data_IF_214822356192
#
_entry.id   IF_214822356192
#
_cell.length_a   1.000
_cell.length_b   1.000
_cell.length_c   1.000
_cell.angle_alpha   90.00
_cell.angle_beta   90.00
_cell.angle_gamma   90.00
#
_symmetry.space_group_name_H-M   'P 1'
#
loop_
_entity.id
_entity.type
_entity.pdbx_description
1 polymer ?
#
# COMPACT_ATOMS: atom_id res chain seq x y z
N UNK A 1 -24.23 -27.29 -6.25
CA UNK A 1 -23.88 -26.61 -6.60
C UNK A 1 -22.77 -26.07 -5.48
N UNK A 2 -21.73 -26.57 -5.99
CA UNK A 2 -20.28 -26.29 -5.45
C UNK A 2 -20.25 -24.35 -4.98
N UNK A 3 -20.36 -24.52 -3.65
CA UNK A 3 -19.98 -23.10 -2.75
C UNK A 3 -18.95 -22.88 -3.52
N UNK A 4 -18.49 -21.46 -4.27
CA UNK A 4 -17.66 -20.89 -4.97
C UNK A 4 -16.80 -20.68 -3.14
N UNK A 5 -15.32 -20.87 -3.62
CA UNK A 5 -14.60 -20.37 -2.79
C UNK A 5 -14.15 -18.90 -2.48
N UNK A 6 -14.74 -18.59 -1.66
CA UNK A 6 -14.40 -16.92 -1.10
C UNK A 6 -12.99 -16.98 -1.16
N UNK A 7 -12.68 -15.83 -2.11
CA UNK A 7 -11.16 -15.40 -2.62
C UNK A 7 -10.81 -14.07 -1.72
N UNK A 8 -9.80 -14.16 -0.91
CA UNK A 8 -9.59 -13.46 0.27
C UNK A 8 -8.08 -12.29 -0.92
N UNK A 9 -8.64 -10.56 -0.39
CA UNK A 9 -7.48 -10.00 -0.69
C UNK A 9 -6.71 -9.28 0.36
N UNK A 10 -5.46 -9.27 -0.02
CA UNK A 10 -4.42 -8.53 1.39
C UNK A 10 -4.71 -7.02 0.68
N UNK A 11 -4.57 -5.92 1.63
CA UNK A 11 -4.57 -4.83 1.69
C UNK A 11 -3.14 -4.68 2.01
N UNK A 12 -1.95 -4.19 1.78
CA UNK A 12 -0.76 -3.92 2.31
C UNK A 12 -0.03 -2.63 2.14
N UNK A 13 -0.67 -2.04 3.46
CA UNK A 13 -0.34 -0.63 3.43
C UNK A 13 1.27 -0.45 3.86
N UNK A 14 1.62 0.64 3.55
CA UNK A 14 2.69 1.17 3.16
C UNK A 14 3.41 2.85 3.80
N UNK A 15 3.08 3.54 2.68
CA UNK A 15 3.22 5.20 3.16
C UNK A 15 1.67 5.80 2.80
N UNK A 16 0.71 4.83 2.60
CA UNK A 16 -0.48 5.64 2.44
C UNK A 16 -1.70 4.96 3.16
N UNK A 17 -1.30 5.35 4.47
CA UNK A 17 -1.93 5.15 6.01
C UNK A 17 -3.32 5.82 5.81
N UNK A 18 -4.42 5.98 4.96
CA UNK A 18 -5.07 6.48 4.69
C UNK A 18 -6.60 5.85 4.28
N UNK A 19 -7.90 5.84 4.85
CA UNK A 19 -8.96 5.16 4.28
C UNK A 19 -9.79 5.51 3.11
N UNK A 20 -9.43 7.17 2.68
CA UNK A 20 -10.05 7.97 1.86
C UNK A 20 -9.26 8.24 0.44
N UNK A 21 -9.76 8.10 -0.26
CA UNK A 21 -8.80 8.14 -1.90
C UNK A 21 -7.70 7.25 -1.44
N UNK A 22 -8.13 6.12 -1.44
CA UNK A 22 -7.15 4.82 -1.56
C UNK A 22 -6.98 3.53 -2.63
N UNK A 23 -6.45 4.08 -3.40
CA UNK A 23 -6.49 2.61 -4.67
C UNK A 23 -6.76 1.52 -3.96
N UNK A 24 -5.74 0.91 -3.63
CA UNK A 24 -5.40 -0.74 -3.17
C UNK A 24 -6.44 -0.79 -2.37
N UNK A 25 -7.37 -0.23 -1.38
CA UNK A 25 -8.39 -0.35 -1.17
C UNK A 25 -9.74 -0.60 -1.61
N UNK A 26 -10.16 0.14 -2.51
CA UNK A 26 -10.85 0.09 -3.73
C UNK A 26 -10.71 -1.40 -4.94
N UNK A 27 -9.64 -1.18 -5.35
CA UNK A 27 -9.73 -2.72 -6.10
C UNK A 27 -9.39 -4.05 -4.86
N UNK A 28 -9.13 -4.00 -3.81
CA UNK A 28 -9.19 -5.05 -3.22
C UNK A 28 -11.24 -5.65 -2.69
N UNK A 29 -11.55 -4.51 -2.48
CA UNK A 29 -13.30 -4.68 -2.52
C UNK A 29 -13.64 -5.04 -4.00
N UNK A 30 -13.61 -4.48 -4.97
CA UNK A 30 -13.90 -4.63 -6.29
C UNK A 30 -14.02 -6.35 -6.20
N UNK A 31 -12.77 -6.78 -6.26
CA UNK A 31 -12.25 -8.19 -6.62
C UNK A 31 -12.44 -9.48 -6.01
N UNK A 32 -12.95 -9.19 -4.34
CA UNK A 32 -12.59 -9.62 -3.21
C UNK A 32 -13.92 -10.12 -2.41
N UNK A 33 -13.98 -10.98 -2.25
CA UNK A 33 -15.59 -10.89 -1.49
C UNK A 33 -14.59 -11.12 0.41
N UNK A 34 -13.39 -11.53 0.83
CA UNK A 34 -13.20 -11.23 1.79
C UNK A 34 -12.00 -10.03 1.80
N UNK A 35 -11.51 -9.27 2.35
CA UNK A 35 -10.33 -8.05 2.60
C UNK A 35 -10.16 -8.15 4.28
N UNK A 36 -8.67 -8.50 4.04
CA UNK A 36 -7.90 -8.13 5.18
C UNK A 36 -7.04 -7.37 4.96
N UNK A 37 -6.43 -7.01 6.00
CA UNK A 37 -5.27 -5.62 5.82
C UNK A 37 -4.47 -5.69 6.61
N UNK A 38 -3.04 -5.36 6.30
CA UNK A 38 -1.53 -5.31 7.06
C UNK A 38 -0.81 -4.65 7.26
N UNK A 39 -0.40 -4.10 8.13
CA UNK A 39 0.71 -3.16 8.32
C UNK A 39 1.86 -4.04 8.97
N UNK A 40 3.32 -3.46 8.14
CA UNK A 40 4.38 -4.08 8.99
C UNK A 40 4.91 -2.68 9.67
N UNK A 41 5.45 -2.83 10.63
CA UNK A 41 6.70 -1.87 11.59
C UNK A 41 7.52 -2.42 10.85
N UNK A 42 8.34 -2.47 9.51
CA UNK A 42 9.62 -2.61 9.30
C UNK A 42 10.81 -2.64 10.42
N UNK A 43 11.51 -3.09 10.27
CA UNK A 43 12.54 -3.70 11.22
C UNK A 43 13.65 -2.68 10.45
N UNK A 44 13.98 -3.15 9.15
CA UNK A 44 14.86 -2.50 8.25
C UNK A 44 15.26 -0.37 8.70
N UNK A 45 13.54 0.01 8.82
CA UNK A 45 14.03 1.28 9.70
C UNK A 45 14.09 1.75 10.84
N UNK A 46 13.88 0.60 11.61
CA UNK A 46 14.17 1.17 13.03
C UNK A 46 15.76 0.93 13.33
N UNK A 47 16.29 -0.63 12.87
CA UNK A 47 17.81 -0.69 13.09
C UNK A 47 19.08 0.48 12.54
N UNK A 48 19.69 0.44 12.92
CA UNK A 48 21.17 1.28 12.61
C UNK A 48 21.58 1.10 11.05
N UNK A 49 21.59 2.01 10.23
CA UNK A 49 22.39 1.89 9.21
C UNK A 49 23.80 1.59 9.30
N UNK A 50 24.52 0.89 8.12
CA UNK A 50 26.15 1.04 8.42
C UNK A 50 26.77 2.23 8.69
N UNK A 51 26.38 3.50 8.67
CA UNK A 51 26.84 4.95 9.73
C UNK A 51 26.39 5.19 11.03
N UNK A 52 25.67 3.81 11.79
CA UNK A 52 25.28 4.19 13.07
C UNK A 52 24.04 5.06 13.10
N UNK A 53 23.55 5.32 11.92
CA UNK A 53 22.14 6.05 12.02
C UNK A 53 20.82 5.34 12.00
N UNK A 54 20.14 5.85 12.94
CA UNK A 54 18.45 5.47 12.44
C UNK A 54 17.92 5.97 11.83
N UNK A 55 16.83 5.54 11.13
CA UNK A 55 15.90 5.97 10.12
C UNK A 55 14.83 6.65 11.15
N UNK A 56 14.14 6.05 11.58
CA UNK A 56 13.21 6.49 12.69
C UNK A 56 13.80 6.82 13.97
N UNK A 57 13.25 7.39 14.75
CA UNK A 57 13.71 8.02 15.86
C UNK A 57 12.36 8.46 16.74
N UNK A 58 12.30 8.32 17.89
CA UNK A 58 11.47 8.47 18.96
C UNK A 58 10.16 9.30 18.29
N UNK A 59 10.02 10.78 18.03
CA UNK A 59 9.05 11.31 17.37
C UNK A 59 7.81 10.50 16.11
N UNK A 60 9.02 10.13 15.61
CA UNK A 60 8.31 9.99 13.70
C UNK A 60 7.90 8.37 13.97
N UNK A 61 8.82 7.63 15.29
CA UNK A 61 7.97 6.39 15.78
C UNK A 61 6.85 6.73 16.64
N UNK A 62 6.66 7.73 17.50
CA UNK A 62 5.00 7.77 18.32
C UNK A 62 3.99 8.15 16.81
N UNK A 63 4.59 9.23 16.06
CA UNK A 63 3.63 9.42 15.14
C UNK A 63 3.05 8.02 14.29
N UNK A 64 3.54 7.38 13.93
CA UNK A 64 3.43 6.44 13.15
C UNK A 64 2.62 5.51 14.03
N UNK A 65 3.29 5.37 15.07
CA UNK A 65 1.82 4.34 16.30
C UNK A 65 0.49 4.94 16.18
N UNK A 66 0.45 6.21 16.25
CA UNK A 66 -1.09 7.30 16.17
C UNK A 66 -1.43 6.65 15.12
N UNK A 67 -0.86 7.11 14.16
CA UNK A 67 -1.28 7.05 12.55
C UNK A 67 -2.12 5.28 12.50
N UNK A 68 -1.12 4.17 12.55
CA UNK A 68 -1.66 3.23 12.33
C UNK A 68 -2.86 2.45 13.33
N UNK A 69 -2.91 3.47 14.26
CA UNK A 69 -4.18 2.94 15.45
C UNK A 69 -5.04 3.58 14.85
N UNK A 70 -4.98 5.01 14.59
CA UNK A 70 -6.34 5.97 13.73
C UNK A 70 -6.39 5.22 12.03
N UNK A 71 -5.86 4.49 11.88
CA UNK A 71 -6.08 3.72 10.84
C UNK A 71 -6.71 2.57 11.07
N UNK A 72 -6.55 1.89 11.88
CA UNK A 72 -6.98 0.56 12.78
C UNK A 72 -8.52 0.95 12.75
N UNK A 73 -8.53 1.75 13.48
CA UNK A 73 -9.94 2.23 13.97
C UNK A 73 -11.32 2.57 12.56
N UNK A 74 -10.58 3.15 11.70
CA UNK A 74 -11.34 3.46 10.61
C UNK A 74 -11.55 2.27 9.56
N UNK A 75 -10.79 1.64 9.35
CA UNK A 75 -10.76 0.22 9.07
C UNK A 75 -11.76 -0.81 9.60
N UNK A 76 -11.86 -0.85 10.69
CA UNK A 76 -12.72 -1.94 11.53
C UNK A 76 -14.08 -0.99 11.27
N UNK A 77 -14.81 0.45 11.23
CA UNK A 77 -15.70 1.18 10.69
C UNK A 77 -16.20 0.34 9.45
N UNK A 78 -15.37 -0.57 9.01
CA UNK A 78 -15.31 -0.99 7.10
C UNK A 78 -15.76 -2.02 7.20
N UNK A 79 -15.26 -2.97 8.22
CA UNK A 79 -15.93 -4.27 8.59
C UNK A 79 -13.72 -4.98 7.83
N UNK A 80 -13.16 -3.83 8.43
CA UNK A 80 -11.28 -4.85 7.76
C UNK A 80 -10.71 -4.57 8.98
N UNK A 81 -9.70 -5.81 9.15
CA UNK A 81 -9.00 -6.56 10.27
C UNK A 81 -7.90 -5.60 9.97
N UNK A 82 -6.76 -4.68 10.82
CA UNK A 82 -5.76 -4.54 10.44
C UNK A 82 -4.77 -5.38 11.53
N UNK A 83 -4.22 -5.98 10.89
CA UNK A 83 -2.91 -6.70 11.30
C UNK A 83 -1.73 -5.53 11.21
N UNK A 84 -1.07 -6.57 12.04
CA UNK A 84 -0.32 -5.05 12.98
C UNK A 84 1.47 -6.15 13.31
N UNK A 85 2.28 -5.87 13.06
CA UNK A 85 3.37 -6.53 13.52
C UNK A 85 4.48 -5.88 13.69
N UNK A 86 5.66 -6.17 13.81
CA UNK A 86 7.08 -5.38 14.03
C UNK A 86 8.09 -6.86 13.92
N UNK A 87 8.31 -6.61 12.40
CA UNK A 87 9.01 -7.37 11.80
C UNK A 87 9.49 -7.28 10.90
N UNK A 88 10.20 -8.09 9.99
CA UNK A 88 10.66 -7.67 8.27
C UNK A 88 9.43 -8.12 7.50
N UNK A 89 9.03 -7.59 6.64
CA UNK A 89 7.74 -7.22 5.85
C UNK A 89 7.81 -8.69 4.84
N UNK A 90 9.11 -9.30 4.56
CA UNK A 90 9.47 -10.37 3.59
C UNK A 90 9.25 -11.78 4.37
N UNK A 91 9.03 -11.41 6.10
CA UNK A 91 8.85 -12.55 6.48
C UNK A 91 7.52 -12.78 6.84
N UNK A 92 6.84 -11.62 7.14
CA UNK A 92 5.54 -11.68 7.59
C UNK A 92 4.83 -11.82 6.92
N UNK A 93 4.51 -10.95 5.48
CA UNK A 93 3.46 -11.26 4.39
C UNK A 93 3.25 -12.59 3.91
N UNK A 94 4.28 -13.06 2.91
CA UNK A 94 4.32 -14.45 2.79
C UNK A 94 3.47 -15.48 3.98
N UNK A 95 4.22 -15.60 5.49
CA UNK A 95 3.21 -16.16 5.94
C UNK A 95 1.96 -15.89 6.03
N UNK A 96 1.12 -14.88 6.24
CA UNK A 96 -0.08 -14.11 6.38
C UNK A 96 -1.08 -14.41 5.18
N UNK A 97 0.27 -14.53 3.99
CA UNK A 97 -1.03 -14.88 2.57
C UNK A 97 -1.16 -16.50 2.82
N UNK A 98 -0.37 -17.20 3.48
CA UNK A 98 -0.67 -18.45 3.52
C UNK A 98 -1.42 -19.12 4.18
N UNK A 99 -1.26 -18.02 5.30
CA UNK A 99 -2.53 -18.73 6.87
C UNK A 99 -3.94 -18.05 6.03
N UNK A 100 -4.32 -17.46 5.80
CA UNK A 100 -5.28 -16.70 5.21
C UNK A 100 -5.63 -17.16 3.84
N UNK A 101 -5.15 -17.74 3.08
CA UNK A 101 -5.28 -18.36 1.18
C UNK A 101 -5.01 -17.36 0.85
N UNK A 102 -4.74 -15.88 0.72
CA UNK A 102 -4.73 -14.85 0.14
C UNK A 102 -3.68 -14.99 -1.26
N UNK A 103 -5.18 -14.55 -2.26
CA UNK A 103 -4.67 -14.68 -3.60
C UNK A 103 -4.29 -13.58 -4.21
N UNK A 104 -4.63 -12.35 -4.11
CA UNK A 104 -3.89 -10.88 -4.19
C UNK A 104 -3.46 -10.18 -3.25
N UNK A 105 -2.52 -9.46 -3.15
CA UNK A 105 -1.99 -8.29 -2.51
C UNK A 105 -2.53 -7.23 -3.03
N UNK A 106 -3.08 -5.92 -2.42
CA UNK A 106 -2.66 -4.83 -3.16
C UNK A 106 -1.99 -3.88 -2.49
N UNK A 107 -1.49 -3.09 -3.13
CA UNK A 107 -0.50 -1.94 -2.21
C UNK A 107 0.25 -0.78 -3.02
N UNK A 108 0.19 0.23 -2.57
CA UNK A 108 1.04 1.37 -2.73
C UNK A 108 2.11 1.02 -3.80
N UNK A 109 2.50 1.31 -5.05
CA UNK A 109 3.52 1.54 -5.78
C UNK A 109 4.35 2.29 -5.35
N UNK A 110 5.56 2.46 -5.22
CA UNK A 110 6.74 2.85 -4.18
C UNK A 110 7.84 3.05 -5.07
N UNK A 111 8.59 4.05 -4.92
CA UNK A 111 9.64 4.83 -5.46
C UNK A 111 10.77 4.62 -5.23
N UNK A 112 11.43 4.70 -3.85
CA UNK A 112 12.73 4.73 -3.25
C UNK A 112 13.22 3.57 -3.34
N UNK A 113 14.65 3.31 -3.74
CA UNK A 113 15.34 2.24 -3.79
C UNK A 113 14.90 0.89 -2.47
N UNK A 114 14.95 1.54 -1.19
CA UNK A 114 14.52 0.42 0.02
C UNK A 114 13.29 -0.15 -0.17
N UNK A 115 12.26 0.66 -0.58
CA UNK A 115 10.61 0.17 -0.66
C UNK A 115 10.50 -0.70 -1.55
N UNK A 116 11.23 -0.69 -2.71
CA UNK A 116 11.36 -1.33 -4.16
C UNK A 116 12.00 -2.45 -3.34
N UNK A 117 13.15 -2.21 -3.05
CA UNK A 117 14.00 -3.33 -2.38
C UNK A 117 13.16 -4.35 -1.25
N UNK A 118 12.25 -3.71 -0.76
CA UNK A 118 11.50 -4.81 0.58
C UNK A 118 9.97 -5.25 -0.65
N UNK A 119 9.36 -4.40 -0.99
CA UNK A 119 8.71 -5.15 -2.28
C UNK A 119 8.81 -6.28 -2.94
N UNK A 120 10.31 -6.15 -3.74
CA UNK A 120 10.91 -7.32 -4.83
C UNK A 120 11.40 -8.67 -3.81
N UNK A 121 11.85 -8.57 -2.68
CA UNK A 121 12.17 -9.66 -1.04
C UNK A 121 10.67 -10.68 -0.58
N UNK A 122 9.38 -9.44 -0.53
CA UNK A 122 8.53 -9.98 -0.57
C UNK A 122 7.66 -10.99 -1.76
N UNK A 123 7.72 -10.20 -3.07
CA UNK A 123 7.04 -10.63 -4.20
C UNK A 123 7.86 -12.06 -4.48
N UNK A 124 9.40 -12.27 -4.10
CA UNK A 124 9.91 -13.38 -4.24
C UNK A 124 9.72 -14.54 -3.12
N UNK A 125 8.76 -14.29 -2.07
CA UNK A 125 8.91 -15.24 -1.60
C UNK A 125 7.42 -15.95 -1.31
N UNK A 126 6.71 -15.32 -2.19
CA UNK A 126 5.29 -15.69 -2.37
C UNK A 126 4.93 -16.67 -3.41
N UNK A 127 4.83 -17.45 -3.32
CA UNK A 127 3.91 -18.58 -3.72
C UNK A 127 2.88 -18.17 -5.27
N UNK A 128 2.95 -19.02 -6.30
CA UNK A 128 2.35 -18.96 -7.66
C UNK A 128 1.14 -18.15 -7.84
N UNK A 129 0.67 -18.67 -6.69
CA UNK A 129 -1.06 -18.79 -6.58
C UNK A 129 -1.60 -17.16 -5.90
N UNK A 130 -0.30 -16.41 -5.30
CA UNK A 130 -0.39 -14.85 -4.73
C UNK A 130 0.09 -13.96 -5.85
N UNK A 131 -0.63 -13.02 -6.27
CA UNK A 131 -0.15 -11.90 -7.10
C UNK A 131 -0.11 -11.23 -6.10
N UNK A 132 0.74 -10.06 -6.48
CA UNK A 132 0.70 -8.24 -6.33
C UNK A 132 -0.10 -7.38 -7.44
N UNK A 133 -0.72 -6.51 -7.06
CA UNK A 133 -1.40 -5.81 -7.81
C UNK A 133 -0.93 -3.83 -6.88
N UNK A 134 0.29 -3.01 -7.58
CA UNK A 134 0.44 -2.28 -6.97
C UNK A 134 -0.21 -1.12 -7.92
N UNK A 135 -0.30 0.09 -7.42
CA UNK A 135 -0.94 1.16 -7.93
C UNK A 135 -0.61 2.62 -7.60
N UNK A 136 -0.23 3.38 -8.51
CA UNK A 136 0.03 4.89 -8.07
C UNK A 136 -1.07 5.41 -7.45
N UNK A 137 -0.80 6.02 -6.50
CA UNK A 137 -1.60 6.57 -4.80
C UNK A 137 -1.08 7.66 -4.55
N UNK A 138 0.23 7.56 -4.19
CA UNK A 138 1.11 8.89 -3.96
C UNK A 138 0.96 10.33 -4.35
N UNK A 139 1.05 10.53 -5.29
CA UNK A 139 0.79 11.75 -6.12
C UNK A 139 -0.32 12.41 -6.71
N UNK A 140 -0.75 14.00 -6.48
CA UNK A 140 -2.04 14.76 -7.31
C UNK A 140 -1.96 13.96 -8.74
N UNK A 141 -1.01 14.01 -9.66
CA UNK A 141 -0.54 13.65 -10.85
C UNK A 141 -0.05 12.24 -11.19
N UNK A 142 -1.02 11.77 -11.52
CA UNK A 142 -0.98 10.00 -11.91
C UNK A 142 0.30 10.42 -12.80
N UNK A 143 1.65 9.75 -13.24
CA UNK A 143 2.36 9.56 -14.77
C UNK A 143 1.82 9.62 -15.44
N UNK A 144 1.10 8.37 -16.05
CA UNK A 144 0.25 8.66 -17.31
C UNK A 144 -0.42 9.70 -17.55
N UNK A 145 -0.63 10.50 -16.83
CA UNK A 145 -1.53 11.71 -17.35
C UNK A 145 -0.82 13.02 -17.37
N UNK A 146 0.60 12.90 -17.42
CA UNK A 146 1.79 13.82 -17.40
C UNK A 146 2.29 13.73 -18.81
N UNK A 147 1.43 14.77 -19.97
CA UNK A 147 1.81 14.53 -20.98
C UNK A 147 3.31 15.37 -21.32
N UNK A 148 4.26 14.37 -20.88
CA UNK A 148 5.76 14.87 -21.13
C UNK A 148 6.58 13.56 -21.33
N UNK A 149 7.56 13.24 -22.37
CA UNK A 149 8.41 12.29 -22.39
C UNK A 149 9.18 12.30 -21.40
N UNK A 150 9.62 11.73 -20.47
CA UNK A 150 10.76 11.61 -19.45
C UNK A 150 12.30 12.07 -19.82
N UNK A 151 12.50 11.96 -21.26
CA UNK A 151 13.70 12.91 -21.68
C UNK A 151 13.14 14.09 -22.56
N UNK A 152 12.12 14.75 -22.13
CA UNK A 152 11.70 16.41 -22.70
C UNK A 152 11.43 16.94 -21.01
N UNK A 153 11.48 16.36 -19.71
CA UNK A 153 10.84 17.12 -18.13
C UNK A 153 12.36 18.22 -18.37
N UNK A 154 11.54 19.25 -17.92
CA UNK A 154 12.43 20.99 -17.97
C UNK A 154 13.54 20.19 -16.44
N UNK A 155 14.56 20.78 -17.00
CA UNK A 155 15.66 20.83 -15.46
C UNK A 155 15.15 21.72 -14.68
N UNK A 156 14.73 22.73 -14.65
CA UNK A 156 13.84 23.79 -13.96
C UNK A 156 12.55 23.46 -13.60
N UNK A 157 12.27 22.98 -12.17
CA UNK A 157 11.19 22.62 -11.63
C UNK A 157 10.26 23.72 -11.95
N UNK A 158 9.94 24.89 -11.88
CA UNK A 158 8.98 26.00 -12.52
C UNK A 158 8.52 25.94 -13.61
N UNK A 159 9.22 25.43 -14.58
CA UNK A 159 8.90 25.04 -16.06
C UNK A 159 8.05 24.05 -16.06
N UNK A 160 8.52 22.92 -15.30
CA UNK A 160 7.63 21.88 -15.65
C UNK A 160 6.48 21.54 -14.69
N UNK A 161 6.64 22.71 -13.09
CA UNK A 161 5.06 22.79 -12.85
C UNK A 161 4.33 23.54 -13.53
N UNK A 162 4.47 24.82 -14.38
CA UNK A 162 3.37 25.50 -15.34
C UNK A 162 3.32 24.81 -16.07
N UNK A 163 3.82 23.54 -16.84
CA UNK A 163 3.75 22.65 -18.19
C UNK A 163 2.12 21.24 -17.66
N UNK A 164 2.76 20.79 -15.95
CA UNK A 164 1.61 20.43 -15.68
C UNK A 164 0.82 20.95 -15.14
N UNK A 165 0.30 22.22 -14.60
CA UNK A 165 -0.55 22.24 -14.05
C UNK A 165 -1.74 23.34 -15.28
N UNK A 166 -1.07 23.49 -16.76
CA UNK A 166 -1.82 23.48 -18.02
C UNK A 166 -2.40 22.18 -18.55
N UNK A 167 -1.30 21.37 -18.72
CA UNK A 167 -2.04 19.83 -19.70
C UNK A 167 -2.32 18.64 -18.97
N UNK A 168 -1.58 18.73 -17.84
CA UNK A 168 -2.44 17.49 -16.43
C UNK A 168 -3.84 17.59 -16.67
N UNK A 169 -4.34 16.66 -16.28
CA UNK A 169 -5.69 16.18 -15.50
C UNK A 169 -5.67 15.74 -14.38
N UNK A 170 -6.45 16.40 -13.22
CA UNK A 170 -6.35 15.65 -11.83
C UNK A 170 -7.37 14.37 -12.09
N UNK A 171 -6.72 13.20 -11.85
CA UNK A 171 -7.86 11.89 -11.62
C UNK A 171 -8.67 12.17 -10.51
N UNK A 172 -9.98 11.91 -10.28
CA UNK A 172 -11.06 11.91 -9.43
C UNK A 172 -10.65 11.27 -7.94
N UNK A 173 -11.06 11.37 -7.07
CA UNK A 173 -10.89 10.69 -5.65
C UNK A 173 -11.58 8.91 -5.91
N UNK A 174 -10.68 8.34 -5.62
CA UNK A 174 -11.01 6.60 -5.60
C UNK A 174 -12.45 6.63 -4.61
N UNK A 175 -13.51 6.33 -5.05
CA UNK A 175 -14.45 6.18 -4.99
C UNK A 175 -14.79 5.36 -3.41
N UNK A 176 -15.23 5.76 -2.44
CA UNK A 176 -15.62 5.24 -0.71
C UNK A 176 -16.21 3.97 -0.74
N UNK A 177 -15.65 2.75 -0.53
CA UNK A 177 -16.52 1.84 -0.91
C UNK A 177 -17.25 0.96 0.09
N UNK A 178 -19.01 0.89 -0.42
CA UNK A 178 -19.54 0.55 0.86
C UNK A 178 -19.92 -0.79 0.47
N UNK A 179 -19.24 -1.05 0.31
CA UNK A 179 -19.62 -3.38 0.23
C UNK A 179 -19.45 -3.78 1.31
N UNK A 180 -20.07 -4.40 1.87
CA UNK A 180 -20.32 -4.72 3.43
C UNK A 180 -19.37 -6.05 2.78
N UNK A 181 -18.24 -6.12 3.94
CA UNK A 181 -17.23 -7.41 3.54
C UNK A 181 -17.61 -8.27 4.66
N UNK A 182 -17.37 -9.49 4.71
CA UNK A 182 -17.60 -10.80 5.70
C UNK A 182 -15.96 -10.73 6.08
N UNK A 183 -15.65 -9.85 6.88
CA UNK A 183 -14.63 -10.21 7.66
C UNK A 183 -14.76 -11.43 8.75
N UNK A 184 -14.34 -12.55 8.80
CA UNK A 184 -14.37 -13.62 9.56
C UNK A 184 -12.57 -13.79 10.15
N UNK A 185 -12.15 -13.44 10.87
CA UNK A 185 -10.30 -13.87 11.20
C UNK A 185 -10.71 -14.55 12.14
#
# INVERSE_FOLDING_TARGET
MQKKQKSTGLIWFTNNLRVQDNKSIELAFEKHEQVIAIYVFDKHIFERNLFGFKKIERYRANFLVETVRDLKEHLAQKNITLLTYFDFPEVVIPKICETHLVKEIFTQKEWTSEEVGTFKKVASKLTDECTITDSYDQFLYHPEDINMDLKSIPAVFTNFRKKVEKYASIRSESNSVHKEVSNRI
#
